data_IF_335243027845
#
_entry.id   IF_335243027845
#
_cell.length_a   1.000
_cell.length_b   1.000
_cell.length_c   1.000
_cell.angle_alpha   90.00
_cell.angle_beta   90.00
_cell.angle_gamma   90.00
#
_symmetry.space_group_name_H-M   'P 1'
#
loop_
_entity.id
_entity.type
_entity.pdbx_description
1 polymer ?
#
# COMPACT_ATOMS: atom_id res chain seq x y z
N UNK A 1 13.56 4.21 12.92
CA UNK A 1 12.26 3.74 12.90
C UNK A 1 11.53 3.76 11.70
N UNK A 2 11.67 5.45 10.97
CA UNK A 2 10.96 5.64 9.84
C UNK A 2 11.67 4.82 8.64
N UNK A 3 13.13 5.07 8.42
CA UNK A 3 13.56 4.44 7.80
C UNK A 3 13.56 2.85 7.12
N UNK A 4 13.36 1.87 8.63
CA UNK A 4 12.88 0.50 8.39
C UNK A 4 11.24 0.82 8.02
N UNK A 5 10.35 1.25 8.73
CA UNK A 5 8.88 1.10 7.18
C UNK A 5 9.13 1.37 5.93
N UNK A 6 10.09 2.79 5.67
CA UNK A 6 9.87 2.81 4.79
C UNK A 6 10.64 1.27 3.65
N UNK A 7 11.74 1.05 3.92
CA UNK A 7 11.82 0.04 3.43
C UNK A 7 11.04 -1.38 3.48
N UNK A 8 10.07 -1.40 4.57
CA UNK A 8 9.62 -2.54 4.22
C UNK A 8 8.63 -2.56 3.44
N UNK A 9 8.24 -1.05 3.20
CA UNK A 9 7.47 -0.63 2.30
C UNK A 9 7.28 -0.63 1.19
N UNK A 10 8.72 -0.86 0.74
CA UNK A 10 9.54 -0.64 -0.97
C UNK A 10 9.74 -2.60 -1.43
N UNK A 11 9.14 -3.44 -0.34
CA UNK A 11 9.34 -4.62 -0.66
C UNK A 11 8.05 -5.30 -1.39
N UNK A 12 8.19 -5.73 -2.74
CA UNK A 12 6.65 -5.70 -3.27
C UNK A 12 5.93 -6.84 -2.86
N UNK A 13 6.37 -7.42 -1.82
CA UNK A 13 5.66 -8.82 -1.33
C UNK A 13 5.11 -8.05 -0.04
N UNK A 14 5.69 -6.86 0.63
CA UNK A 14 5.01 -6.69 1.49
C UNK A 14 3.40 -5.57 1.14
N UNK A 15 3.77 -4.68 0.06
CA UNK A 15 2.88 -3.73 -0.64
C UNK A 15 1.56 -5.10 -1.16
N UNK A 16 1.70 -6.11 -1.50
CA UNK A 16 0.85 -6.85 -1.70
C UNK A 16 0.11 -7.82 -0.94
N UNK A 17 1.15 -7.62 0.32
CA UNK A 17 0.47 -8.10 1.48
C UNK A 17 -0.47 -6.85 2.56
N UNK A 18 -0.49 -5.52 2.23
CA UNK A 18 -1.24 -4.62 2.66
C UNK A 18 -2.72 -4.47 1.82
N UNK A 19 -2.35 -4.68 0.59
CA UNK A 19 -3.18 -4.52 -0.28
C UNK A 19 -4.67 -5.92 -0.07
N UNK A 20 -4.04 -7.06 -0.06
CA UNK A 20 -4.53 -8.10 0.33
C UNK A 20 -5.53 -8.17 1.77
N UNK A 21 -4.69 -7.51 2.82
CA UNK A 21 -5.38 -7.28 3.91
C UNK A 21 -6.44 -6.05 4.24
N UNK A 22 -6.26 -5.60 3.60
CA UNK A 22 -7.34 -4.20 2.65
C UNK A 22 -8.67 -5.22 2.44
N UNK A 23 -8.25 -5.32 1.23
CA UNK A 23 -9.74 -6.19 0.83
C UNK A 23 -10.14 -6.87 1.56
N UNK A 24 -9.62 -7.65 2.38
CA UNK A 24 -9.75 -8.78 3.27
C UNK A 24 -10.87 -8.20 4.66
N UNK A 25 -10.09 -7.16 4.86
CA UNK A 25 -10.89 -6.30 6.42
C UNK A 25 -11.75 -5.56 5.70
N UNK A 26 -12.43 -4.73 4.39
CA UNK A 26 -12.82 -3.89 4.01
C UNK A 26 -13.70 -4.13 3.20
N UNK A 27 -15.00 -4.20 3.20
CA UNK A 27 -15.68 -4.68 2.07
C UNK A 27 -16.80 -3.07 1.89
N UNK A 28 -16.30 -2.98 0.89
CA UNK A 28 -17.10 -2.03 -0.12
C UNK A 28 -18.20 -2.34 -0.32
N UNK A 29 -19.91 -1.99 -0.32
CA UNK A 29 -20.70 -2.89 -0.49
C UNK A 29 -20.86 -3.06 -2.51
N UNK A 30 -20.14 -1.77 -3.42
CA UNK A 30 -20.82 -1.13 -4.66
C UNK A 30 -19.68 -1.85 -5.26
N UNK A 31 -18.42 -2.47 -4.71
CA UNK A 31 -17.76 -2.35 -5.52
C UNK A 31 -16.78 -4.12 -5.65
N UNK A 32 -16.46 -4.19 -6.90
CA UNK A 32 -16.47 -5.79 -6.71
C UNK A 32 -14.89 -5.46 -6.39
N UNK A 33 -14.03 -7.20 -5.74
CA UNK A 33 -13.30 -7.33 -5.55
C UNK A 33 -11.76 -6.89 -6.17
N UNK A 34 -12.15 -7.01 -7.59
CA UNK A 34 -10.99 -6.71 -8.64
C UNK A 34 -10.54 -5.13 -8.48
N UNK A 35 -12.20 -4.16 -8.19
CA UNK A 35 -11.88 -2.66 -8.36
C UNK A 35 -11.35 -2.38 -7.09
N UNK A 36 -11.60 -3.24 -5.84
CA UNK A 36 -11.11 -2.38 -4.51
C UNK A 36 -9.57 -3.20 -4.78
N UNK A 37 -8.94 -4.13 -5.40
CA UNK A 37 -7.96 -4.33 -5.22
C UNK A 37 -7.04 -3.29 -5.69
N UNK A 38 -7.71 -2.76 -7.20
CA UNK A 38 -7.32 -2.02 -7.77
C UNK A 38 -6.79 -0.43 -6.94
N UNK A 39 -7.87 0.12 -6.75
CA UNK A 39 -7.75 0.99 -5.27
C UNK A 39 -7.12 0.98 -4.28
N UNK A 40 -7.12 0.33 -3.63
CA UNK A 40 -5.82 -0.07 -2.41
C UNK A 40 -4.68 -0.32 -3.03
N UNK A 41 -4.24 -0.70 -4.25
CA UNK A 41 -2.83 -0.86 -4.89
C UNK A 41 -2.27 0.20 -5.27
N UNK A 42 -3.39 1.14 -5.51
CA UNK A 42 -3.24 2.63 -5.99
C UNK A 42 -2.48 3.40 -5.23
N UNK A 43 -3.55 3.14 -3.61
CA UNK A 43 -3.09 3.79 -2.23
C UNK A 43 -1.87 3.72 -1.47
N UNK A 44 -1.68 2.46 -1.81
CA UNK A 44 -0.47 1.49 -0.95
C UNK A 44 0.84 2.36 -1.76
N UNK A 45 0.92 1.92 -3.07
CA UNK A 45 2.05 2.51 -4.10
C UNK A 45 1.97 3.65 -3.97
N UNK A 46 1.16 4.71 -3.76
CA UNK A 46 1.26 5.93 -3.82
C UNK A 46 2.40 6.21 -2.12
N UNK A 47 1.73 5.70 -1.65
CA UNK A 47 2.36 6.19 -0.02
C UNK A 47 3.33 5.46 0.08
N UNK A 48 3.39 4.62 -0.74
CA UNK A 48 5.29 3.90 -0.51
C UNK A 48 6.23 5.03 -1.64
N UNK A 49 5.40 5.32 -2.56
CA UNK A 49 6.17 6.81 -3.66
C UNK A 49 6.76 7.47 -2.40
N UNK A 50 5.67 7.88 -1.64
CA UNK A 50 5.59 9.43 -1.02
C UNK A 50 6.76 9.39 0.37
N UNK A 51 5.71 8.30 0.82
CA UNK A 51 7.24 7.69 1.75
C UNK A 51 8.84 7.78 1.31
N UNK A 52 9.33 7.12 0.35
CA UNK A 52 10.62 7.05 -0.18
C UNK A 52 10.98 8.52 -0.69
N UNK A 53 10.29 9.51 -1.09
CA UNK A 53 10.32 10.57 -1.44
C UNK A 53 10.71 11.88 -0.12
N UNK A 54 9.75 11.52 0.83
CA UNK A 54 10.43 12.06 1.66
C UNK A 54 11.15 11.50 2.83
N UNK A 55 11.73 10.67 2.79
CA UNK A 55 13.02 10.25 3.42
C UNK A 55 14.52 10.26 2.89
N UNK A 56 14.08 10.27 1.54
CA UNK A 56 15.25 10.84 0.35
C UNK A 56 15.90 12.13 0.32
N UNK A 57 14.87 13.15 0.58
CA UNK A 57 15.30 14.24 0.63
C UNK A 57 15.89 14.83 1.91
N UNK A 58 16.42 14.34 3.08
CA UNK A 58 16.97 14.07 4.10
C UNK A 58 18.38 13.85 3.76
#
# INVERSE_FOLDING_TARGET
MGKEIMKWMQVEENKKMLVDSLVKNTDIPMLSEKVEEKVYSAIIYSIASILEKAFQEK
#
